data_IF_424056053004
#
_entry.id   IF_424056053004
#
_cell.length_a   1.000
_cell.length_b   1.000
_cell.length_c   1.000
_cell.angle_alpha   90.00
_cell.angle_beta   90.00
_cell.angle_gamma   90.00
#
_symmetry.space_group_name_H-M   'P 1'
#
loop_
_entity.id
_entity.type
_entity.pdbx_description
1 polymer ?
#
# COMPACT_ATOMS: atom_id res chain seq x y z
N UNK A 1 17.08 -19.31 -12.96
CA UNK A 1 16.92 -18.12 -13.74
C UNK A 1 16.17 -17.35 -12.87
N UNK A 2 16.77 -15.91 -12.64
CA UNK A 2 16.25 -14.84 -11.92
C UNK A 2 15.05 -14.31 -12.62
N UNK A 3 13.64 -13.96 -11.99
CA UNK A 3 12.82 -13.13 -12.30
C UNK A 3 13.10 -11.57 -12.80
N UNK A 4 14.69 -11.04 -11.78
CA UNK A 4 15.03 -9.76 -12.66
C UNK A 4 15.89 -10.02 -13.82
N UNK A 5 16.17 -11.17 -14.62
CA UNK A 5 16.90 -11.16 -15.30
C UNK A 5 15.67 -11.60 -16.47
N UNK A 6 15.17 -11.83 -16.41
CA UNK A 6 13.61 -12.42 -17.08
C UNK A 6 12.88 -10.76 -17.28
N UNK A 7 12.76 -10.24 -16.48
CA UNK A 7 12.33 -8.72 -16.69
C UNK A 7 13.29 -8.24 -17.11
N UNK A 8 14.29 -8.00 -17.57
CA UNK A 8 16.10 -7.37 -18.42
C UNK A 8 15.44 -7.85 -20.07
N UNK A 9 15.21 -9.32 -20.23
CA UNK A 9 15.10 -9.69 -21.09
C UNK A 9 13.62 -8.79 -22.08
N UNK A 10 12.38 -8.76 -20.76
CA UNK A 10 10.83 -7.93 -21.42
C UNK A 10 11.36 -6.71 -21.85
N UNK A 11 12.37 -5.99 -20.80
CA UNK A 11 12.34 -4.88 -21.53
C UNK A 11 13.40 -4.07 -22.67
N UNK A 12 14.48 -5.11 -22.87
CA UNK A 12 15.44 -5.59 -24.40
C UNK A 12 14.25 -5.53 -25.06
N UNK A 13 13.22 -6.62 -24.84
CA UNK A 13 12.78 -6.73 -26.23
C UNK A 13 11.82 -6.02 -26.27
N UNK A 14 10.89 -4.97 -25.45
CA UNK A 14 10.10 -3.68 -25.76
C UNK A 14 10.61 -2.77 -26.31
N UNK A 15 12.04 -2.57 -25.70
CA UNK A 15 13.00 -1.29 -26.31
C UNK A 15 13.22 -1.66 -27.91
N UNK A 16 12.95 -3.21 -28.59
CA UNK A 16 12.98 -3.67 -29.52
C UNK A 16 12.11 -2.49 -30.34
N UNK A 17 11.40 -3.85 -29.88
CA UNK A 17 9.63 -3.59 -30.89
C UNK A 17 9.21 -1.85 -30.61
N UNK A 18 9.93 -1.14 -30.14
CA UNK A 18 9.50 0.67 -30.37
C UNK A 18 10.40 1.14 -30.64
N UNK A 19 11.46 0.66 -31.41
CA UNK A 19 12.51 1.22 -32.15
C UNK A 19 11.88 0.87 -33.70
N UNK A 20 10.98 1.83 -34.13
CA UNK A 20 10.84 1.98 -35.58
C UNK A 20 12.10 1.88 -36.75
N UNK A 21 13.02 2.61 -36.27
CA UNK A 21 14.39 2.53 -37.08
C UNK A 21 14.77 0.98 -37.47
N UNK A 22 14.98 0.18 -35.97
CA UNK A 22 15.28 -0.72 -36.32
C UNK A 22 14.50 -1.93 -37.16
N UNK A 23 13.26 -2.12 -36.99
CA UNK A 23 11.94 -2.80 -37.73
C UNK A 23 12.25 -2.22 -39.27
N UNK A 24 12.13 -0.59 -39.54
CA UNK A 24 12.39 -0.13 -40.91
C UNK A 24 13.74 -0.81 -41.58
N UNK A 25 14.80 -0.92 -40.36
CA UNK A 25 16.38 -1.49 -41.53
C UNK A 25 16.17 -2.69 -41.42
N UNK A 26 15.68 -3.75 -40.65
CA UNK A 26 14.97 -5.11 -40.49
C UNK A 26 14.16 -5.37 -41.94
N UNK A 27 13.71 -4.38 -42.43
CA UNK A 27 12.83 -5.01 -43.78
C UNK A 27 13.72 -5.40 -45.25
N UNK A 28 15.30 -4.45 -45.15
CA UNK A 28 15.94 -4.78 -45.90
C UNK A 28 16.31 -6.28 -46.31
N UNK A 29 16.48 -7.15 -47.42
CA UNK A 29 16.91 -8.69 -48.30
C UNK A 29 18.23 -8.53 -47.09
N UNK A 30 19.50 -7.73 -47.69
CA UNK A 30 20.69 -7.32 -47.05
C UNK A 30 20.85 -7.95 -45.17
N UNK A 31 20.12 -6.96 -44.62
CA UNK A 31 19.74 -7.32 -43.38
C UNK A 31 19.19 -8.51 -42.73
N UNK A 32 18.58 -8.86 -43.67
CA UNK A 32 17.73 -9.83 -43.11
C UNK A 32 18.30 -11.12 -43.47
N UNK A 33 19.14 -11.18 -44.13
CA UNK A 33 20.02 -12.18 -44.41
C UNK A 33 21.29 -12.61 -43.39
N UNK A 34 21.47 -11.28 -42.98
CA UNK A 34 22.14 -10.89 -42.15
C UNK A 34 21.88 -11.34 -40.53
N UNK A 35 20.71 -11.28 -40.29
CA UNK A 35 20.04 -11.82 -38.73
C UNK A 35 20.35 -13.07 -39.12
N UNK A 36 19.39 -14.16 -40.14
CA UNK A 36 19.73 -15.28 -40.54
C UNK A 36 20.98 -16.09 -40.34
N UNK A 37 22.01 -15.61 -40.84
CA UNK A 37 23.39 -16.16 -40.66
C UNK A 37 24.05 -15.84 -39.40
N UNK A 38 23.32 -14.77 -38.35
CA UNK A 38 24.20 -14.76 -36.94
C UNK A 38 22.99 -15.66 -36.25
N UNK A 39 22.14 -15.66 -37.05
CA UNK A 39 20.66 -16.61 -36.10
C UNK A 39 21.49 -18.30 -36.53
N UNK A 40 22.31 -18.46 -37.06
CA UNK A 40 22.62 -20.00 -37.47
C UNK A 40 21.90 -20.44 -38.83
N UNK A 41 20.86 -20.11 -38.77
CA UNK A 41 19.82 -20.71 -39.86
C UNK A 41 20.45 -20.96 -40.97
N UNK A 42 21.19 -19.53 -41.73
CA UNK A 42 21.65 -19.54 -43.21
C UNK A 42 22.74 -19.35 -43.01
N UNK A 43 24.04 -20.32 -43.48
CA UNK A 43 25.57 -19.61 -43.41
C UNK A 43 25.44 -18.89 -44.52
N UNK A 44 26.49 -17.98 -44.43
CA UNK A 44 26.45 -17.19 -45.59
C UNK A 44 28.50 -17.55 -46.07
N UNK A 45 28.92 -17.34 -47.65
CA UNK A 45 29.75 -17.17 -48.06
C UNK A 45 31.07 -15.88 -47.02
N UNK A 46 32.46 -16.21 -47.09
CA UNK A 46 33.20 -15.30 -46.47
C UNK A 46 33.07 -14.01 -46.77
N UNK A 47 33.08 -14.21 -48.31
CA UNK A 47 33.54 -12.80 -49.10
C UNK A 47 31.80 -12.07 -48.50
N UNK A 48 31.04 -12.20 -48.79
CA UNK A 48 29.25 -11.73 -48.49
C UNK A 48 29.49 -10.84 -47.10
N UNK A 49 30.28 -11.66 -46.28
CA UNK A 49 30.54 -11.31 -44.38
C UNK A 49 31.33 -10.48 -44.42
N UNK A 50 32.76 -10.00 -45.30
CA UNK A 50 33.53 -9.03 -45.20
C UNK A 50 32.43 -7.99 -45.85
N UNK A 51 31.62 -7.80 -46.37
CA UNK A 51 30.66 -6.38 -47.33
C UNK A 51 29.96 -6.53 -45.70
N UNK A 52 29.94 -6.75 -45.29
CA UNK A 52 28.55 -6.54 -43.96
C UNK A 52 29.58 -5.89 -43.28
N UNK A 53 30.53 -5.61 -42.95
CA UNK A 53 31.67 -5.49 -41.93
C UNK A 53 31.59 -3.82 -42.08
N UNK A 54 31.57 -2.71 -43.32
CA UNK A 54 31.06 -2.34 -43.88
C UNK A 54 30.34 -1.20 -44.18
N UNK A 55 28.91 -2.27 -43.73
CA UNK A 55 27.56 -2.08 -43.60
C UNK A 55 27.18 -1.40 -42.59
N UNK A 56 26.70 0.08 -41.92
CA UNK A 56 26.81 0.64 -40.86
C UNK A 56 25.09 0.24 -40.59
N UNK A 57 24.09 0.10 -41.56
CA UNK A 57 23.02 -0.80 -40.83
C UNK A 57 22.73 -1.73 -40.35
N UNK A 58 23.42 -3.01 -41.16
CA UNK A 58 23.85 -4.16 -40.58
C UNK A 58 24.42 -4.02 -39.41
N UNK A 59 25.60 -3.37 -39.16
CA UNK A 59 25.77 -3.51 -37.83
C UNK A 59 25.48 -2.85 -36.87
N UNK A 60 24.47 -1.83 -36.99
CA UNK A 60 23.58 -1.26 -36.27
C UNK A 60 22.44 -2.54 -35.47
N UNK A 61 21.79 -3.22 -36.41
CA UNK A 61 21.23 -4.25 -35.84
C UNK A 61 21.63 -5.47 -35.07
N UNK A 62 22.72 -5.71 -35.75
CA UNK A 62 23.71 -6.37 -34.77
C UNK A 62 24.12 -6.43 -33.97
N UNK A 63 24.54 -5.08 -33.19
CA UNK A 63 24.29 -4.36 -32.15
C UNK A 63 23.22 -4.74 -31.19
N UNK A 64 22.32 -3.88 -31.52
CA UNK A 64 20.86 -4.14 -30.88
C UNK A 64 20.44 -5.64 -30.45
N UNK A 65 20.84 -6.58 -31.60
CA UNK A 65 20.87 -7.80 -31.30
C UNK A 65 21.60 -8.83 -30.27
N UNK A 66 23.22 -8.37 -30.15
CA UNK A 66 23.85 -8.43 -29.45
C UNK A 66 23.58 -8.19 -28.05
N UNK A 67 22.62 -7.53 -27.54
CA UNK A 67 22.31 -6.70 -26.59
C UNK A 67 21.10 -7.69 -26.35
N UNK A 68 20.19 -8.22 -26.61
CA UNK A 68 19.34 -9.11 -26.52
C UNK A 68 19.80 -10.37 -26.21
N UNK A 69 20.83 -10.28 -27.24
CA UNK A 69 21.47 -12.09 -26.76
C UNK A 69 22.24 -12.19 -25.37
N UNK A 70 23.01 -11.14 -24.93
CA UNK A 70 23.27 -10.91 -23.56
C UNK A 70 22.42 -11.37 -22.16
N UNK A 71 20.99 -10.39 -22.57
CA UNK A 71 20.26 -10.48 -21.34
C UNK A 71 19.29 -12.05 -21.32
N UNK A 72 19.22 -11.94 -22.93
CA UNK A 72 19.08 -13.64 -22.60
C UNK A 72 19.66 -14.87 -22.15
N UNK A 73 21.55 -14.65 -22.81
CA UNK A 73 22.74 -15.60 -21.54
C UNK A 73 22.34 -15.30 -20.36
N UNK A 74 22.57 -14.57 -19.63
CA UNK A 74 21.84 -13.79 -18.39
C UNK A 74 20.98 -15.20 -17.77
N UNK A 75 20.05 -14.35 -18.53
CA UNK A 75 18.60 -15.68 -18.07
C UNK A 75 18.91 -17.05 -18.25
N UNK A 76 19.72 -17.54 -19.11
CA UNK A 76 19.70 -18.94 -19.69
C UNK A 76 18.89 -19.10 -20.54
N UNK A 77 18.57 -18.64 -21.49
CA UNK A 77 17.78 -18.76 -22.84
C UNK A 77 17.95 -18.40 -24.17
N UNK A 78 17.73 -19.22 -25.07
CA UNK A 78 18.03 -18.66 -26.46
C UNK A 78 17.47 -17.56 -26.83
N UNK A 79 17.98 -16.65 -27.81
CA UNK A 79 17.24 -15.72 -28.58
C UNK A 79 16.12 -15.63 -29.47
N UNK A 80 15.04 -15.09 -28.79
CA UNK A 80 13.59 -15.71 -29.86
C UNK A 80 13.64 -14.59 -30.67
N UNK A 81 14.42 -15.49 -32.15
CA UNK A 81 14.36 -14.78 -33.08
C UNK A 81 13.09 -14.39 -33.66
N UNK A 82 12.30 -15.47 -33.18
CA UNK A 82 10.71 -15.66 -34.18
C UNK A 82 9.88 -14.26 -33.53
N UNK A 83 10.01 -14.02 -32.24
CA UNK A 83 9.54 -12.79 -31.55
C UNK A 83 10.02 -11.33 -32.26
N UNK A 84 11.14 -11.45 -32.63
CA UNK A 84 12.00 -10.15 -32.38
C UNK A 84 11.51 -10.04 -34.07
N UNK A 85 11.58 -10.85 -34.66
CA UNK A 85 11.05 -10.70 -36.26
C UNK A 85 9.67 -10.24 -36.54
N UNK A 86 8.60 -10.63 -35.98
CA UNK A 86 7.35 -10.39 -35.44
C UNK A 86 6.79 -9.30 -35.30
N UNK A 87 7.78 -8.46 -35.00
CA UNK A 87 7.92 -7.15 -33.58
C UNK A 87 6.52 -7.83 -32.70
N UNK A 88 6.84 -8.53 -32.13
CA UNK A 88 5.80 -9.54 -30.85
C UNK A 88 6.98 -9.19 -29.11
N UNK A 89 6.38 -8.34 -28.44
CA UNK A 89 6.99 -9.03 -27.26
C UNK A 89 6.52 -9.46 -26.19
N UNK A 90 5.59 -10.68 -27.10
CA UNK A 90 5.22 -11.87 -26.27
C UNK A 90 5.80 -13.05 -25.93
N UNK A 91 6.82 -13.02 -25.11
CA UNK A 91 7.44 -14.59 -24.87
C UNK A 91 6.83 -15.56 -23.89
N UNK A 92 6.28 -16.66 -24.43
CA UNK A 92 6.10 -17.77 -23.83
C UNK A 92 7.19 -18.19 -23.16
N UNK A 93 7.21 -18.50 -21.83
CA UNK A 93 8.24 -18.97 -20.92
C UNK A 93 7.53 -20.86 -20.74
N UNK A 94 8.52 -21.87 -20.79
CA UNK A 94 8.33 -22.91 -20.47
C UNK A 94 7.33 -23.32 -19.16
N UNK A 95 7.39 -22.10 -18.04
CA UNK A 95 6.96 -22.36 -16.47
C UNK A 95 5.14 -22.19 -17.12
N UNK A 96 4.68 -21.77 -18.12
CA UNK A 96 3.42 -21.14 -18.72
C UNK A 96 3.29 -19.83 -17.96
N UNK A 97 4.58 -18.51 -17.99
CA UNK A 97 4.60 -18.01 -17.59
C UNK A 97 4.43 -16.89 -18.72
N UNK A 98 4.08 -15.58 -19.11
CA UNK A 98 3.88 -14.98 -20.27
C UNK A 98 5.27 -13.66 -19.76
N UNK A 99 6.18 -13.24 -20.65
CA UNK A 99 7.10 -12.44 -20.71
C UNK A 99 5.84 -11.26 -21.54
N UNK A 100 5.68 -9.97 -21.38
CA UNK A 100 5.04 -8.85 -21.87
C UNK A 100 5.19 -7.37 -21.37
N UNK A 101 5.65 -6.36 -22.00
CA UNK A 101 6.57 -5.03 -21.69
C UNK A 101 7.49 -4.80 -20.55
N UNK A 102 8.42 -5.96 -20.59
CA UNK A 102 8.85 -5.92 -19.04
C UNK A 102 8.12 -6.44 -17.78
N UNK A 103 6.57 -6.59 -17.53
CA UNK A 103 5.99 -7.41 -17.13
C UNK A 103 6.11 -8.68 -17.25
N UNK A 104 6.49 -9.58 -15.81
CA UNK A 104 5.74 -11.20 -15.54
C UNK A 104 4.39 -11.92 -15.97
N UNK A 105 3.89 -11.84 -16.81
CA UNK A 105 2.33 -12.45 -16.34
C UNK A 105 1.80 -13.81 -16.06
N UNK A 106 1.23 -14.14 -15.67
CA UNK A 106 0.85 -15.81 -15.27
C UNK A 106 0.07 -15.80 -16.16
N UNK A 107 -0.29 -16.74 -17.27
CA UNK A 107 -0.94 -17.20 -18.55
C UNK A 107 -2.53 -17.50 -17.67
N UNK A 108 -1.89 -18.28 -16.81
CA UNK A 108 -3.46 -18.79 -15.79
C UNK A 108 -4.73 -17.75 -15.30
N UNK A 109 -3.23 -16.86 -15.02
CA UNK A 109 -4.56 -15.49 -14.49
C UNK A 109 -5.25 -14.80 -15.32
N UNK A 110 -4.87 -14.76 -16.30
CA UNK A 110 -4.65 -14.18 -17.62
C UNK A 110 -6.29 -14.68 -18.25
N UNK A 111 -6.37 -15.76 -18.67
CA UNK A 111 -7.68 -16.47 -19.11
C UNK A 111 -8.58 -16.42 -18.31
N UNK A 112 -8.48 -16.40 -16.69
CA UNK A 112 -9.55 -15.74 -16.30
C UNK A 112 -10.13 -14.80 -15.94
N UNK A 113 -9.52 -13.55 -15.90
CA UNK A 113 -9.92 -12.72 -16.79
C UNK A 113 -10.48 -12.05 -17.58
N UNK A 114 -10.27 -12.56 -18.75
CA UNK A 114 -11.17 -12.55 -20.22
C UNK A 114 -12.41 -13.29 -20.13
N UNK A 115 -12.67 -14.19 -19.25
CA UNK A 115 -13.64 -14.80 -19.35
C UNK A 115 -14.47 -14.38 -18.07
N UNK A 116 -14.49 -12.99 -18.05
CA UNK A 116 -15.10 -12.22 -16.88
C UNK A 116 -16.67 -12.06 -17.29
N UNK A 117 -17.95 -12.58 -16.74
CA UNK A 117 -18.52 -12.24 -17.17
C UNK A 117 -18.94 -10.58 -17.15
N UNK A 118 -19.16 -9.70 -18.14
CA UNK A 118 -19.23 -8.22 -18.40
C UNK A 118 -20.01 -7.80 -16.80
N UNK A 119 -19.01 -7.09 -16.09
CA UNK A 119 -19.12 -6.55 -15.26
C UNK A 119 -20.18 -5.42 -15.14
N UNK A 120 -21.52 -5.93 -14.40
CA UNK A 120 -22.23 -5.09 -14.18
C UNK A 120 -22.49 -3.52 -14.61
N UNK A 121 -22.88 -2.55 -15.39
CA UNK A 121 -22.41 -0.88 -15.68
C UNK A 121 -22.06 -0.66 -14.26
N UNK A 122 -21.10 -0.08 -14.03
CA UNK A 122 -20.58 0.40 -12.82
C UNK A 122 -21.53 2.25 -12.95
N UNK A 123 -22.66 1.53 -11.84
CA UNK A 123 -23.51 3.08 -11.87
C UNK A 123 -22.92 4.22 -10.60
N UNK A 124 -22.78 5.55 -11.54
CA UNK A 124 -22.24 6.33 -11.37
C UNK A 124 -22.71 6.93 -9.92
N UNK A 125 -23.72 6.22 -9.67
CA UNK A 125 -24.27 6.85 -8.68
C UNK A 125 -24.21 6.01 -7.15
N UNK A 126 -23.80 4.71 -7.40
CA UNK A 126 -23.37 3.92 -5.89
C UNK A 126 -22.50 4.20 -5.13
N UNK A 127 -20.95 4.79 -5.26
CA UNK A 127 -20.22 5.48 -4.59
C UNK A 127 -21.00 6.71 -4.14
N UNK A 128 -21.51 7.53 -4.37
CA UNK A 128 -22.55 8.67 -4.11
C UNK A 128 -23.20 8.73 -3.04
N UNK A 129 -23.92 7.37 -3.11
CA UNK A 129 -24.75 6.90 -2.27
C UNK A 129 -23.63 6.37 -0.48
N UNK A 130 -23.01 5.41 -0.97
CA UNK A 130 -21.98 5.28 0.09
C UNK A 130 -21.63 6.35 0.91
N UNK A 131 -20.95 7.21 0.17
CA UNK A 131 -20.27 8.21 0.69
C UNK A 131 -21.37 9.22 1.54
N UNK A 132 -22.59 9.60 0.76
CA UNK A 132 -23.86 9.98 1.90
C UNK A 132 -23.87 9.20 3.11
N UNK A 133 -24.42 7.53 3.13
CA UNK A 133 -24.08 6.73 4.23
C UNK A 133 -23.02 6.81 5.09
N UNK A 134 -21.90 7.10 4.82
CA UNK A 134 -20.53 7.24 5.91
C UNK A 134 -20.57 8.61 6.20
N UNK A 135 -21.64 9.59 6.10
CA UNK A 135 -21.65 11.35 6.42
C UNK A 135 -22.40 11.12 7.26
N UNK A 136 -23.59 10.39 6.89
CA UNK A 136 -24.74 10.01 7.50
C UNK A 136 -24.23 9.80 9.07
N UNK A 137 -23.80 8.61 8.81
CA UNK A 137 -23.36 7.69 10.54
C UNK A 137 -22.06 8.92 10.92
N UNK A 138 -21.54 9.06 10.61
CA UNK A 138 -20.21 9.66 11.94
C UNK A 138 -21.15 10.98 12.27
N UNK A 139 -22.29 11.94 11.41
CA UNK A 139 -23.05 12.85 12.23
C UNK A 139 -23.42 11.92 13.27
N UNK A 140 -24.06 11.03 13.06
CA UNK A 140 -25.01 10.56 13.91
C UNK A 140 -24.03 9.74 15.28
N UNK A 141 -23.01 9.17 14.89
CA UNK A 141 -22.03 8.61 15.84
C UNK A 141 -21.53 10.23 16.99
N UNK A 142 -21.43 11.07 16.69
CA UNK A 142 -20.91 12.48 16.90
C UNK A 142 -22.29 12.89 17.83
N UNK A 143 -22.99 12.99 17.48
CA UNK A 143 -24.69 13.56 18.13
C UNK A 143 -24.59 12.66 19.55
N UNK A 144 -24.40 10.84 18.89
CA UNK A 144 -24.50 10.37 20.21
C UNK A 144 -23.56 10.32 21.18
N UNK A 145 -22.14 10.48 20.77
CA UNK A 145 -21.31 10.88 21.57
C UNK A 145 -21.54 11.86 22.61
N UNK A 146 -21.85 13.40 22.08
CA UNK A 146 -22.40 14.70 23.02
C UNK A 146 -23.38 14.22 23.52
N UNK A 147 -24.93 13.27 23.34
CA UNK A 147 -25.90 13.27 24.29
C UNK A 147 -25.33 12.38 25.18
N UNK A 148 -24.38 11.62 25.14
CA UNK A 148 -23.87 10.59 25.98
C UNK A 148 -22.65 11.11 26.94
N UNK A 149 -22.12 12.16 26.83
CA UNK A 149 -21.45 13.28 27.68
C UNK A 149 -22.07 13.98 28.61
N UNK A 150 -23.52 14.40 28.13
CA UNK A 150 -24.75 15.33 28.70
C UNK A 150 -25.01 14.43 29.93
N UNK A 151 -25.34 13.05 29.23
CA UNK A 151 -26.32 12.00 30.43
C UNK A 151 -25.09 11.82 31.32
N UNK A 152 -23.71 11.43 31.73
CA UNK A 152 -23.21 11.39 31.89
C UNK A 152 -22.82 12.47 33.42
N UNK A 153 -22.83 13.43 32.86
CA UNK A 153 -22.60 15.18 33.80
C UNK A 153 -23.84 14.92 34.69
N UNK A 154 -25.51 14.40 34.23
CA UNK A 154 -26.33 14.26 35.21
C UNK A 154 -26.26 13.51 36.44
N UNK A 155 -26.03 12.17 36.03
CA UNK A 155 -25.69 10.98 36.82
C UNK A 155 -24.25 11.27 37.56
N UNK A 156 -23.12 11.85 37.68
CA UNK A 156 -22.28 12.10 38.05
C UNK A 156 -22.60 13.41 38.93
N UNK A 157 -23.60 14.33 38.69
CA UNK A 157 -24.06 15.76 39.62
C UNK A 157 -24.63 14.86 40.44
N UNK A 158 -25.84 14.16 40.67
CA UNK A 158 -26.88 12.98 41.28
C UNK A 158 -25.98 12.50 42.37
N UNK A 159 -24.94 11.71 42.27
CA UNK A 159 -24.08 10.91 43.12
C UNK A 159 -23.08 12.07 43.99
N UNK A 160 -22.71 13.17 43.46
CA UNK A 160 -21.87 14.17 44.02
C UNK A 160 -22.87 15.00 45.16
N UNK A 161 -24.27 15.05 45.03
CA UNK A 161 -24.92 15.66 46.15
C UNK A 161 -25.55 14.66 46.92
N UNK A 162 -25.32 12.99 47.12
CA UNK A 162 -25.62 11.93 47.69
C UNK A 162 -24.56 12.09 48.90
N UNK A 163 -23.28 12.07 48.27
CA UNK A 163 -21.90 12.30 48.94
C UNK A 163 -21.58 13.49 49.97
N UNK A 164 -22.54 14.56 49.68
CA UNK A 164 -21.85 15.55 50.32
C UNK A 164 -23.00 15.66 51.73
N UNK A 165 -24.21 15.07 51.04
CA UNK A 165 -25.40 14.99 53.06
C UNK A 165 -24.51 14.15 53.72
N UNK A 166 -23.83 13.10 53.23
CA UNK A 166 -23.45 12.03 54.32
C UNK A 166 -22.30 12.46 55.17
N UNK A 167 -21.72 13.41 55.08
CA UNK A 167 -20.33 14.15 55.78
C UNK A 167 -20.98 15.00 56.84
N UNK A 168 -22.35 14.98 57.31
CA UNK A 168 -22.81 15.78 58.48
C UNK A 168 -22.90 15.59 59.80
N UNK A 169 -22.53 14.30 60.24
CA UNK A 169 -22.63 14.22 61.45
C UNK A 169 -21.68 13.46 62.59
N UNK A 170 -20.88 13.89 62.66
CA UNK A 170 -19.26 13.02 63.35
C UNK A 170 -18.95 13.91 64.43
N UNK A 171 -19.31 14.20 66.00
CA UNK A 171 -18.58 15.21 66.49
C UNK A 171 -17.61 15.94 67.37
N UNK A 172 -17.59 16.62 68.32
CA UNK A 172 -17.10 17.76 68.13
C UNK A 172 -15.57 16.94 69.36
N UNK A 173 -14.56 16.21 68.36
CA UNK A 173 -13.25 15.41 68.96
C UNK A 173 -12.52 14.72 67.87
N UNK A 174 -11.72 15.71 66.87
CA UNK A 174 -11.01 15.03 66.14
C UNK A 174 -10.65 15.72 64.86
N UNK A 175 -9.46 16.32 65.22
CA UNK A 175 -9.26 17.36 64.42
C UNK A 175 -8.57 16.95 63.48
N UNK A 176 -8.60 16.06 62.34
CA UNK A 176 -7.93 15.93 61.14
C UNK A 176 -8.54 17.07 59.72
N UNK A 177 -6.97 17.52 59.63
CA UNK A 177 -7.09 18.23 59.10
C UNK A 177 -6.50 17.95 57.73
N UNK A 178 -7.89 17.54 56.75
CA UNK A 178 -8.31 17.13 55.07
C UNK A 178 -8.11 18.27 54.91
N UNK A 179 -7.05 19.10 54.63
CA UNK A 179 -6.38 19.92 52.82
C UNK A 179 -7.07 19.52 52.24
N UNK A 180 -8.31 19.92 51.73
CA UNK A 180 -8.86 19.84 50.60
C UNK A 180 -8.03 20.86 49.83
N UNK A 181 -7.25 20.23 48.39
CA UNK A 181 -6.86 21.15 47.40
C UNK A 181 -8.02 20.67 46.37
N UNK A 182 -8.63 21.71 46.67
CA UNK A 182 -9.97 22.31 45.61
C UNK A 182 -8.54 22.93 44.40
N UNK A 183 -7.83 22.54 43.45
CA UNK A 183 -7.25 23.40 42.58
C UNK A 183 -8.29 23.42 41.61
N UNK A 184 -9.01 24.39 41.66
CA UNK A 184 -9.42 24.85 40.05
C UNK A 184 -8.77 25.66 39.54
N UNK A 185 -8.72 24.81 38.43
CA UNK A 185 -7.57 24.92 37.43
C UNK A 185 -8.56 25.69 36.46
N UNK A 186 -8.59 27.38 36.46
CA UNK A 186 -9.11 27.81 35.21
C UNK A 186 -7.60 27.75 34.67
N UNK A 187 -7.07 27.54 33.62
CA UNK A 187 -6.15 27.41 32.66
C UNK A 187 -6.31 28.13 31.19
N UNK A 188 -5.96 29.11 31.61
CA UNK A 188 -6.16 30.32 29.98
C UNK A 188 -4.45 29.48 29.12
N UNK A 189 -4.63 29.33 28.20
CA UNK A 189 -4.10 29.33 27.33
C UNK A 189 -2.72 29.37 26.86
N UNK A 190 -1.84 30.05 27.77
CA UNK A 190 -0.51 30.74 27.06
C UNK A 190 0.49 30.26 27.86
N UNK A 191 0.45 29.26 29.13
CA UNK A 191 1.72 29.06 29.75
C UNK A 191 1.60 27.41 29.85
N UNK A 192 1.53 26.53 28.98
CA UNK A 192 1.84 25.35 28.42
C UNK A 192 2.85 24.76 28.39
N UNK A 193 4.12 25.52 27.94
CA UNK A 193 5.31 25.24 27.83
C UNK A 193 6.24 25.36 28.94
N UNK A 194 6.41 26.02 30.23
CA UNK A 194 7.31 25.83 30.91
C UNK A 194 7.22 25.04 31.85
N UNK A 195 5.67 24.58 32.07
CA UNK A 195 5.09 23.53 32.78
C UNK A 195 4.99 22.02 32.77
N UNK A 196 5.77 21.75 31.42
CA UNK A 196 6.43 20.19 31.17
C UNK A 196 7.58 20.45 31.23
N UNK A 197 8.42 21.32 31.76
CA UNK A 197 10.08 20.96 32.07
C UNK A 197 10.18 20.79 33.77
N UNK A 198 8.98 21.13 34.33
CA UNK A 198 9.11 20.42 35.75
C UNK A 198 8.65 19.36 36.26
N UNK A 199 7.63 18.91 35.79
CA UNK A 199 6.99 17.41 35.23
C UNK A 199 8.19 16.48 35.28
N UNK A 200 9.56 16.62 34.94
CA UNK A 200 10.38 15.68 35.21
C UNK A 200 11.32 15.30 36.09
N UNK A 201 11.46 16.10 37.18
CA UNK A 201 12.31 16.00 38.17
C UNK A 201 11.61 15.28 39.25
N UNK A 202 10.01 15.34 39.06
CA UNK A 202 9.64 14.88 40.55
C UNK A 202 8.77 13.44 40.57
N UNK A 203 9.20 12.56 39.60
CA UNK A 203 9.12 11.17 39.21
C UNK A 203 10.32 9.97 40.39
N UNK A 204 11.10 10.47 40.50
CA UNK A 204 11.85 10.08 41.63
C UNK A 204 11.70 10.22 42.99
N UNK A 205 10.83 10.81 43.47
CA UNK A 205 10.18 10.88 44.90
C UNK A 205 8.79 10.70 45.00
N UNK A 206 8.32 9.57 44.85
CA UNK A 206 7.06 9.28 45.40
C UNK A 206 6.76 8.09 45.32
N UNK A 207 6.47 7.05 46.33
CA UNK A 207 5.87 5.78 46.10
C UNK A 207 4.57 6.19 46.42
N UNK A 208 4.11 4.98 45.68
CA UNK A 208 2.58 4.48 46.30
C UNK A 208 1.37 5.39 46.31
N UNK A 209 0.66 5.66 45.45
CA UNK A 209 -1.01 5.78 45.21
C UNK A 209 -1.31 5.12 43.82
N UNK A 210 -2.36 3.90 44.57
CA UNK A 210 -2.47 2.77 44.22
C UNK A 210 -4.04 3.11 43.88
N UNK A 211 -4.89 4.44 43.76
CA UNK A 211 -6.25 4.38 43.59
C UNK A 211 -6.76 4.82 42.39
N UNK A 212 -5.66 5.87 41.28
CA UNK A 212 -6.18 6.45 40.65
C UNK A 212 -6.12 5.91 39.26
N UNK A 213 -5.54 4.43 39.10
CA UNK A 213 -4.98 3.75 37.99
C UNK A 213 -6.10 3.25 37.40
N UNK A 214 -6.74 2.15 38.54
CA UNK A 214 -8.06 1.57 38.11
C UNK A 214 -9.87 1.86 37.49
N UNK A 215 -9.75 3.08 37.59
CA UNK A 215 -10.92 4.31 36.74
C UNK A 215 -10.59 4.16 35.70
N UNK A 216 -9.42 4.80 35.31
CA UNK A 216 -9.06 5.01 33.84
C UNK A 216 -9.07 3.75 32.88
N UNK A 217 -8.66 2.58 33.83
CA UNK A 217 -7.85 1.45 32.98
C UNK A 217 -9.84 0.45 32.61
N UNK A 218 -10.64 0.66 33.35
CA UNK A 218 -11.61 0.08 33.52
C UNK A 218 -12.38 0.85 31.94
N UNK A 219 -12.43 2.35 32.47
CA UNK A 219 -12.97 3.12 31.06
C UNK A 219 -12.65 2.76 30.18
N UNK A 220 -11.08 2.40 29.91
CA UNK A 220 -10.64 2.45 28.26
C UNK A 220 -11.13 0.91 27.75
N UNK A 221 -11.12 -0.24 28.83
CA UNK A 221 -11.43 -1.67 28.52
C UNK A 221 -13.13 -1.69 27.95
N UNK A 222 -13.70 -0.79 28.96
CA UNK A 222 -15.38 -0.70 28.06
C UNK A 222 -15.35 0.15 26.65
N UNK A 223 -14.77 1.11 26.70
CA UNK A 223 -14.78 1.52 25.28
C UNK A 223 -14.15 0.85 24.12
N UNK A 224 -13.19 0.11 24.48
CA UNK A 224 -12.60 -0.88 23.59
C UNK A 224 -13.55 -1.97 23.42
N UNK A 225 -14.28 -2.45 24.01
CA UNK A 225 -15.19 -3.90 24.46
C UNK A 225 -16.32 -3.32 23.19
N UNK A 226 -16.93 -1.78 23.40
CA UNK A 226 -17.82 -1.54 22.88
C UNK A 226 -17.74 -1.28 21.17
N UNK A 227 -16.56 -0.66 21.20
CA UNK A 227 -15.55 -0.72 19.56
C UNK A 227 -15.82 -1.82 18.69
N UNK A 228 -15.63 -2.94 19.37
CA UNK A 228 -15.24 -3.95 18.72
C UNK A 228 -16.79 -4.54 18.49
N UNK A 229 -17.79 -4.26 19.28
CA UNK A 229 -19.01 -5.02 19.53
C UNK A 229 -20.19 -4.00 17.74
N UNK A 230 -19.62 -3.23 17.97
CA UNK A 230 -19.77 -2.46 16.64
C UNK A 230 -19.43 -2.35 15.56
N UNK A 231 -17.72 -2.92 15.58
CA UNK A 231 -17.06 -3.01 13.80
C UNK A 231 -17.89 -4.67 13.78
N UNK A 232 -17.94 -5.79 14.67
CA UNK A 232 -18.42 -6.69 14.10
C UNK A 232 -19.69 -6.94 13.73
N UNK A 233 -20.91 -6.06 14.17
CA UNK A 233 -22.11 -5.96 13.64
C UNK A 233 -22.65 -5.33 12.23
N UNK A 234 -21.13 -4.57 12.50
CA UNK A 234 -21.10 -3.75 10.91
C UNK A 234 -20.94 -4.43 9.67
N UNK A 235 -19.76 -5.37 9.59
CA UNK A 235 -19.29 -6.34 9.05
C UNK A 235 -20.30 -7.43 8.67
N UNK A 236 -21.48 -7.39 9.69
CA UNK A 236 -22.73 -9.01 9.15
C UNK A 236 -23.65 -8.24 8.51
N UNK A 237 -23.43 -7.33 8.17
CA UNK A 237 -24.98 -6.61 7.17
C UNK A 237 -24.16 -5.90 5.72
N UNK A 238 -23.20 -6.55 5.37
CA UNK A 238 -22.94 -6.18 3.88
C UNK A 238 -22.74 -7.66 3.83
#
# INVERSE_FOLDING_TARGET
MSDDDLVQVGKALSSLKDNERFHGVLQQPSVSKAVRHWAGIERLSPEECEDWQSDGQIMFVLAELRRLEHCCRKAGMKVPLHTVLACEDELPLPDGRRLRGGKLENAAVQSTLEDLPDLPPVDPGAWRRTLVWQLVTMVLAAVLARVGVWYQEEEFAKLAMNATSAVGVLGPGGFLECKAIVSRSTMQSSDKISALHQWGELKAASGHCRLGHVTCQWMWRNCCDLAKTLTAQLCGLL
#
